data_IF_514267449481
#
_entry.id   IF_514267449481
#
_cell.length_a   1.000
_cell.length_b   1.000
_cell.length_c   1.000
_cell.angle_alpha   90.00
_cell.angle_beta   90.00
_cell.angle_gamma   90.00
#
_symmetry.space_group_name_H-M   'P 1'
#
loop_
_entity.id
_entity.type
_entity.pdbx_description
1 polymer ?
#
# COMPACT_ATOMS: atom_id res chain seq x y z
N UNK A 1 12.78 6.36 4.01
CA UNK A 1 12.42 6.68 2.99
C UNK A 1 12.61 7.46 1.56
N UNK A 2 13.53 8.73 1.87
CA UNK A 2 14.05 9.67 1.17
C UNK A 2 15.04 8.81 0.33
N UNK A 3 15.88 8.34 0.84
CA UNK A 3 17.00 7.97 0.55
C UNK A 3 16.84 6.39 -0.25
N UNK A 4 15.95 5.75 -0.19
CA UNK A 4 15.46 4.27 -0.43
C UNK A 4 14.68 4.83 -1.88
N UNK A 5 14.40 6.16 -1.95
CA UNK A 5 13.24 6.20 -3.33
C UNK A 5 14.55 7.75 -4.12
N UNK A 6 15.83 7.78 -4.00
CA UNK A 6 16.62 8.58 -4.60
C UNK A 6 17.63 7.00 -5.14
N UNK A 7 17.61 6.07 -4.31
CA UNK A 7 18.11 5.02 -4.82
C UNK A 7 17.76 4.08 -5.69
N UNK A 8 16.48 4.13 -5.99
CA UNK A 8 15.66 3.60 -7.09
C UNK A 8 15.96 4.92 -8.47
N UNK A 9 15.34 6.03 -8.63
CA UNK A 9 15.69 7.02 -9.29
C UNK A 9 15.96 8.73 -8.88
N UNK A 10 17.00 9.16 -8.63
CA UNK A 10 17.97 10.54 -7.81
C UNK A 10 16.73 11.54 -8.19
N UNK A 11 15.54 11.49 -9.15
CA UNK A 11 14.98 12.39 -9.30
C UNK A 11 13.82 12.10 -8.76
N UNK A 12 13.22 11.30 -8.20
CA UNK A 12 12.28 11.18 -7.40
C UNK A 12 12.15 11.97 -6.25
N UNK A 13 10.90 12.79 -6.04
CA UNK A 13 10.38 13.57 -5.25
C UNK A 13 9.08 13.41 -4.46
N UNK A 14 9.17 13.44 -3.14
CA UNK A 14 7.84 13.11 -2.60
C UNK A 14 7.17 14.08 -2.36
N UNK A 15 5.88 14.38 -3.09
CA UNK A 15 5.05 15.63 -2.41
C UNK A 15 3.94 14.81 -1.48
N UNK A 16 4.08 16.04 -0.51
CA UNK A 16 3.50 15.66 0.59
C UNK A 16 2.11 16.92 1.32
N UNK A 17 0.99 16.56 1.81
CA UNK A 17 0.08 16.85 1.81
C UNK A 17 -1.07 16.49 2.42
N UNK A 18 -1.75 16.97 3.44
CA UNK A 18 -3.09 16.12 3.93
C UNK A 18 -3.44 16.55 5.33
N UNK A 19 -4.45 15.96 6.36
CA UNK A 19 -4.91 16.58 7.19
C UNK A 19 -3.95 15.72 8.79
N UNK A 20 -3.28 16.97 8.79
CA UNK A 20 -2.30 16.71 9.77
C UNK A 20 -3.15 16.38 11.38
N UNK A 21 -4.19 16.96 11.75
CA UNK A 21 -4.66 16.60 13.14
C UNK A 21 -5.13 15.26 13.09
N UNK A 22 -5.14 14.49 12.23
CA UNK A 22 -6.06 12.67 12.14
C UNK A 22 -4.59 11.95 12.12
N UNK A 23 -3.59 12.38 11.08
CA UNK A 23 -2.46 12.04 11.26
C UNK A 23 -2.19 11.37 9.68
N UNK A 24 -3.16 11.83 8.53
CA UNK A 24 -3.22 11.27 7.13
C UNK A 24 -2.73 12.03 6.34
N UNK A 25 -1.69 11.65 5.35
CA UNK A 25 -0.67 12.21 4.98
C UNK A 25 -1.07 11.54 3.45
N UNK A 26 -1.29 12.30 2.44
CA UNK A 26 -1.46 12.15 0.86
C UNK A 26 0.00 11.93 0.77
N UNK A 27 0.85 10.65 -0.13
CA UNK A 27 2.19 10.95 -1.16
C UNK A 27 2.07 10.89 -2.05
N UNK A 28 2.55 11.42 -3.02
CA UNK A 28 2.52 11.68 -4.28
C UNK A 28 4.05 11.63 -4.62
N UNK A 29 4.45 10.55 -5.75
CA UNK A 29 5.75 10.79 -6.49
C UNK A 29 5.46 10.94 -8.29
N UNK A 30 6.35 11.81 -8.80
CA UNK A 30 5.75 12.19 -10.00
C UNK A 30 7.33 11.35 -10.83
N UNK A 31 6.81 10.56 -11.52
CA UNK A 31 7.87 10.01 -13.24
C UNK A 31 7.42 10.41 -14.64
N UNK A 32 8.24 11.10 -14.98
CA UNK A 32 8.42 11.06 -16.13
C UNK A 32 8.30 10.15 -17.47
N UNK A 33 6.99 10.10 -18.13
CA UNK A 33 6.65 8.37 -18.59
C UNK A 33 6.15 7.20 -18.16
N UNK A 34 6.24 6.08 -18.72
CA UNK A 34 5.69 5.04 -18.20
C UNK A 34 6.22 4.39 -16.77
N UNK A 35 5.24 3.97 -16.02
CA UNK A 35 5.96 3.69 -14.99
C UNK A 35 5.84 1.44 -14.94
N UNK A 36 6.89 0.88 -14.74
CA UNK A 36 7.09 -0.42 -15.59
C UNK A 36 6.70 -1.23 -14.07
N UNK A 37 5.92 -2.37 -13.70
CA UNK A 37 5.75 -2.57 -12.55
C UNK A 37 6.71 -2.94 -11.77
N UNK A 38 8.20 -3.53 -12.15
CA UNK A 38 9.22 -3.83 -10.87
C UNK A 38 9.57 -2.65 -10.61
N UNK A 39 9.64 -1.28 -11.05
CA UNK A 39 10.24 0.18 -10.64
C UNK A 39 8.70 0.49 -9.59
N UNK A 40 7.82 0.54 -10.18
CA UNK A 40 6.48 0.61 -9.43
C UNK A 40 6.69 -0.78 -7.67
N UNK A 41 6.97 -1.41 -8.03
CA UNK A 41 7.03 -2.65 -6.90
C UNK A 41 8.41 -2.30 -5.85
N UNK A 42 9.45 -1.63 -6.85
CA UNK A 42 10.74 -1.01 -5.63
C UNK A 42 9.98 0.34 -5.02
N UNK A 43 9.24 1.38 -5.75
CA UNK A 43 8.95 2.34 -4.76
C UNK A 43 7.83 2.22 -3.93
N UNK A 44 6.74 1.16 -3.68
CA UNK A 44 5.97 0.56 -3.08
C UNK A 44 6.60 0.20 -1.80
N UNK A 45 7.57 -0.54 -2.04
CA UNK A 45 8.68 -1.07 -0.94
C UNK A 45 9.63 -0.24 -0.03
N UNK A 46 9.84 1.01 -0.94
CA UNK A 46 10.45 2.15 -0.12
C UNK A 46 9.80 2.98 0.89
N UNK A 47 8.54 3.11 0.16
CA UNK A 47 7.50 3.88 0.78
C UNK A 47 6.76 2.89 1.84
N UNK A 48 6.37 2.00 1.65
CA UNK A 48 5.77 0.98 3.12
C UNK A 48 6.56 0.89 3.57
N UNK A 49 7.96 0.34 3.09
CA UNK A 49 9.27 0.24 4.47
C UNK A 49 9.04 1.11 5.95
N UNK A 50 9.11 2.58 4.87
CA UNK A 50 9.32 3.68 5.93
C UNK A 50 8.19 4.03 6.36
N UNK A 51 6.90 3.92 6.38
CA UNK A 51 5.54 3.73 6.63
C UNK A 51 5.86 3.07 7.87
N UNK A 52 6.25 2.23 7.43
CA UNK A 52 5.82 0.89 8.86
C UNK A 52 6.99 0.84 9.98
N UNK A 53 8.34 1.20 8.96
CA UNK A 53 9.48 1.67 10.47
C UNK A 53 8.72 3.24 11.29
N UNK A 54 7.63 4.33 10.91
CA UNK A 54 7.42 5.19 11.48
C UNK A 54 5.74 4.69 12.39
N UNK A 55 5.64 3.17 12.11
CA UNK A 55 4.39 2.81 13.36
C UNK A 55 2.74 3.46 12.46
N UNK A 56 2.74 4.10 11.18
CA UNK A 56 2.32 4.40 10.28
C UNK A 56 1.55 2.71 9.47
N UNK A 57 0.36 3.87 9.07
CA UNK A 57 -0.56 2.50 7.82
C UNK A 57 -0.04 2.96 6.45
N UNK A 58 -0.10 2.05 5.44
CA UNK A 58 -0.17 2.40 4.07
C UNK A 58 -1.15 2.74 3.71
N UNK A 59 -2.02 2.39 4.00
CA UNK A 59 -3.56 2.99 3.78
C UNK A 59 -4.65 3.33 4.75
N UNK A 60 -4.36 4.67 5.24
CA UNK A 60 -5.35 5.27 6.13
C UNK A 60 -6.48 5.52 5.41
N UNK A 61 -7.42 5.80 4.26
CA UNK A 61 -8.33 6.69 4.15
C UNK A 61 -8.74 5.85 2.82
N UNK A 62 -8.31 4.78 1.56
CA UNK A 62 -8.63 4.72 0.82
C UNK A 62 -8.79 3.46 0.02
N UNK A 63 -8.38 2.58 1.09
CA UNK A 63 -8.62 0.63 1.67
C UNK A 63 -7.33 -0.01 0.70
N UNK A 64 -7.70 -0.80 0.74
CA UNK A 64 -6.36 -2.00 -0.18
C UNK A 64 -7.19 -2.31 -1.80
N UNK A 65 -8.41 -2.56 -1.90
CA UNK A 65 -9.12 -2.85 -3.60
C UNK A 65 -7.77 -3.83 -4.24
N UNK A 66 -7.84 -3.37 -5.59
CA UNK A 66 -6.75 -3.68 -6.40
C UNK A 66 -5.72 -3.35 -6.08
N UNK A 67 -5.36 -2.16 -6.06
CA UNK A 67 -4.34 -1.55 -6.61
C UNK A 67 -3.43 -1.84 -5.30
N UNK A 68 -3.57 -2.08 -3.94
CA UNK A 68 -2.61 -2.01 -2.80
C UNK A 68 -2.57 -3.25 -2.49
N UNK A 69 -2.97 -4.12 -3.10
CA UNK A 69 -2.66 -6.30 -2.65
C UNK A 69 -1.90 -6.51 -2.65
N UNK A 70 -0.69 -6.10 -3.25
CA UNK A 70 0.75 -6.38 -2.81
C UNK A 70 1.21 -5.80 -1.39
N UNK A 71 0.59 -4.27 -1.15
CA UNK A 71 0.99 -3.35 0.23
C UNK A 71 0.05 -4.51 1.30
N UNK A 72 -1.32 -5.00 1.07
CA UNK A 72 -1.43 -5.45 2.21
C UNK A 72 -0.96 -6.71 1.94
N UNK A 73 -0.83 -7.89 1.24
CA UNK A 73 0.19 -9.31 1.42
C UNK A 73 1.32 -8.87 2.16
N UNK A 74 1.88 -7.85 1.57
CA UNK A 74 3.75 -7.86 1.82
C UNK A 74 3.38 -7.10 3.66
N UNK A 75 2.73 -6.03 3.55
CA UNK A 75 2.87 -5.06 4.61
C UNK A 75 1.55 -5.05 6.29
N UNK A 76 0.68 -6.02 5.88
CA UNK A 76 -0.60 -6.61 6.90
C UNK A 76 0.14 -7.47 7.70
N UNK A 77 0.11 -7.51 9.02
CA UNK A 77 -0.01 -8.56 9.73
C UNK A 77 -0.28 -10.15 9.36
N UNK A 78 0.34 -11.27 9.64
CA UNK A 78 -0.11 -12.35 9.30
C UNK A 78 -0.91 -12.82 9.66
N UNK A 79 -1.96 -12.48 10.77
CA UNK A 79 -3.16 -12.78 11.91
C UNK A 79 -4.24 -12.18 11.49
N UNK A 80 -4.11 -10.69 10.73
CA UNK A 80 -5.13 -9.43 10.04
C UNK A 80 -5.40 -10.51 8.82
N UNK A 81 -4.48 -11.04 8.59
CA UNK A 81 -4.38 -11.61 6.93
C UNK A 81 -5.27 -12.94 7.22
N UNK A 82 -5.41 -13.72 7.79
CA UNK A 82 -5.84 -15.17 8.75
C UNK A 82 -7.02 -14.80 8.79
N UNK A 83 -7.62 -13.92 9.49
CA UNK A 83 -8.58 -13.14 10.37
C UNK A 83 -9.50 -12.65 9.29
N UNK A 84 -8.95 -11.43 8.30
CA UNK A 84 -9.76 -11.67 7.34
C UNK A 84 -10.07 -12.41 6.20
N UNK A 85 -9.38 -13.71 5.67
CA UNK A 85 -9.35 -14.72 5.03
C UNK A 85 -11.04 -15.83 5.43
N UNK A 86 -10.36 -16.16 6.43
CA UNK A 86 -11.70 -16.40 8.22
C UNK A 86 -13.20 -15.94 7.60
N UNK A 87 -13.06 -14.78 7.52
CA UNK A 87 -14.49 -13.79 7.48
C UNK A 87 -15.37 -13.53 6.64
N UNK A 88 -13.78 -13.38 5.27
CA UNK A 88 -14.56 -13.85 3.77
C UNK A 88 -15.15 -14.71 3.84
N UNK A 89 -14.17 -15.94 3.84
CA UNK A 89 -14.93 -17.43 3.37
C UNK A 89 -16.33 -17.76 4.44
N UNK A 90 -16.73 -17.16 5.41
CA UNK A 90 -17.79 -17.66 6.18
C UNK A 90 -18.94 -16.75 5.52
N UNK A 91 -18.90 -15.78 5.09
CA UNK A 91 -19.86 -14.78 4.39
C UNK A 91 -19.94 -14.91 3.17
N UNK A 92 -18.75 -15.41 2.14
CA UNK A 92 -18.75 -15.40 0.37
C UNK A 92 -18.25 -16.94 0.28
N UNK A 93 -18.60 -18.13 0.42
CA UNK A 93 -18.22 -19.11 0.49
C UNK A 93 -17.71 -19.67 -0.72
N UNK A 94 -18.65 -18.65 -1.82
CA UNK A 94 -18.20 -18.89 -3.49
C UNK A 94 -17.55 -18.05 -4.09
N UNK A 95 -17.05 -17.36 -3.27
CA UNK A 95 -15.99 -15.76 -3.52
C UNK A 95 -16.99 -15.31 -5.13
N UNK A 96 -17.99 -14.36 -4.51
CA UNK A 96 -18.86 -13.55 -5.65
C UNK A 96 -19.06 -12.42 -5.17
N UNK A 97 -18.96 -11.52 -3.65
CA UNK A 97 -18.64 -10.66 -3.55
C UNK A 97 -17.23 -9.98 -3.83
N UNK A 98 -17.14 -9.10 -5.10
CA UNK A 98 -16.28 -8.69 -5.51
C UNK A 98 -14.64 -9.20 -5.42
N UNK A 99 -14.23 -10.36 -6.52
CA UNK A 99 -13.78 -10.86 -6.82
C UNK A 99 -12.19 -10.66 -6.40
N UNK A 100 -11.27 -10.80 -5.94
CA UNK A 100 -9.98 -10.34 -6.13
C UNK A 100 -9.67 -8.98 -5.56
N UNK A 101 -10.41 -8.32 -4.07
CA UNK A 101 -9.94 -7.32 -3.97
C UNK A 101 -9.83 -7.24 -2.52
N UNK A 102 -10.54 -7.63 -1.76
CA UNK A 102 -10.22 -7.79 -0.18
C UNK A 102 -11.31 -8.85 0.15
N UNK A 103 -10.55 -9.47 1.03
CA UNK A 103 -9.28 -10.69 1.06
C UNK A 103 -9.87 -11.64 0.29
N UNK A 104 -9.50 -10.96 -1.57
CA UNK A 104 -9.45 -11.47 -2.65
C UNK A 104 -9.98 -12.63 -2.99
#
# INVERSE_FOLDING_TARGET
MESRLKAIDPTYAAYVYGHIADGNLHLTLIKRGPLPDEELRAVENAVYTGIREAGGSFSAEHGVGLEKRYGYETFTSKEKQALAHTLKQALDPKGLFNPGKVPF
#
